data_IF_786098468195
#
_entry.id   IF_786098468195
#
_cell.length_a   1.000
_cell.length_b   1.000
_cell.length_c   1.000
_cell.angle_alpha   90.00
_cell.angle_beta   90.00
_cell.angle_gamma   90.00
#
_symmetry.space_group_name_H-M   'P 1'
#
loop_
_entity.id
_entity.type
_entity.pdbx_description
1 polymer ?
#
# COMPACT_ATOMS: atom_id res chain seq x y z
N UNK A 1 -25.90 -14.17 -9.67
CA UNK A 1 -25.59 -14.39 -11.02
C UNK A 1 -26.20 -13.14 -11.74
N UNK A 2 -25.66 -11.85 -11.49
CA UNK A 2 -26.01 -10.66 -12.30
C UNK A 2 -25.30 -10.65 -13.30
N UNK A 3 -23.94 -10.96 -13.69
CA UNK A 3 -22.88 -10.44 -14.21
C UNK A 3 -23.40 -10.87 -16.14
N UNK A 4 -23.87 -12.41 -16.03
CA UNK A 4 -24.52 -12.89 -17.35
C UNK A 4 -25.58 -11.92 -17.86
N UNK A 5 -26.08 -11.68 -17.53
CA UNK A 5 -27.57 -10.72 -17.70
C UNK A 5 -27.00 -9.02 -18.37
N UNK A 6 -26.06 -9.20 -17.74
CA UNK A 6 -25.63 -7.51 -17.77
C UNK A 6 -24.93 -7.40 -18.70
N UNK A 7 -24.10 -8.21 -18.92
CA UNK A 7 -22.87 -8.37 -20.09
C UNK A 7 -23.53 -8.94 -21.14
N UNK A 8 -24.77 -9.33 -21.70
CA UNK A 8 -25.54 -9.75 -23.00
C UNK A 8 -25.91 -8.43 -22.91
N UNK A 9 -26.21 -7.38 -22.34
CA UNK A 9 -27.16 -6.14 -22.56
C UNK A 9 -26.03 -4.63 -23.00
N UNK A 10 -24.75 -5.29 -22.60
CA UNK A 10 -23.48 -4.34 -22.73
C UNK A 10 -22.45 -4.87 -23.85
N UNK A 11 -22.79 -6.17 -24.93
CA UNK A 11 -22.30 -6.58 -25.51
C UNK A 11 -21.52 -5.85 -26.19
N UNK A 12 -20.54 -5.74 -26.77
CA UNK A 12 -19.47 -4.70 -27.40
C UNK A 12 -19.99 -5.05 -28.66
N UNK A 13 -19.96 -6.06 -29.05
CA UNK A 13 -21.05 -6.85 -30.84
C UNK A 13 -22.28 -6.99 -30.79
N UNK A 14 -23.06 -6.52 -29.55
CA UNK A 14 -24.67 -6.83 -29.80
C UNK A 14 -25.20 -5.11 -29.67
N UNK A 15 -24.37 -4.40 -29.51
CA UNK A 15 -24.65 -2.84 -29.01
C UNK A 15 -23.69 -1.80 -29.50
N UNK A 16 -24.48 -0.93 -30.36
CA UNK A 16 -23.98 -0.16 -31.58
C UNK A 16 -23.84 1.07 -30.53
N UNK A 17 -22.77 0.94 -29.88
CA UNK A 17 -22.65 2.27 -28.65
C UNK A 17 -21.17 2.56 -28.37
N UNK A 18 -20.46 3.61 -28.79
CA UNK A 18 -18.64 3.91 -28.72
C UNK A 18 -18.32 2.84 -27.02
N UNK A 19 -19.10 3.31 -26.12
CA UNK A 19 -18.30 2.70 -24.74
C UNK A 19 -19.03 1.75 -24.62
N UNK A 20 -19.71 0.66 -25.05
CA UNK A 20 -20.14 -0.65 -25.02
C UNK A 20 -18.71 -1.29 -24.78
N UNK A 21 -17.85 -1.18 -25.16
CA UNK A 21 -16.50 -1.82 -24.92
C UNK A 21 -15.47 -1.95 -23.34
N UNK A 22 -15.73 -0.08 -23.02
CA UNK A 22 -15.01 -0.25 -21.67
C UNK A 22 -16.64 -0.49 -20.30
N UNK A 23 -17.60 -0.18 -21.45
CA UNK A 23 -18.71 -0.72 -19.78
C UNK A 23 -18.59 -2.17 -19.66
N UNK A 24 -18.38 -2.83 -20.58
CA UNK A 24 -18.22 -4.61 -20.40
C UNK A 24 -17.03 -4.91 -19.90
N UNK A 25 -16.06 -3.83 -19.82
CA UNK A 25 -14.28 -3.83 -19.35
C UNK A 25 -14.95 -3.59 -17.57
N UNK A 26 -15.71 -2.65 -17.58
CA UNK A 26 -15.98 -2.37 -16.13
C UNK A 26 -16.77 -3.40 -15.22
N UNK A 27 -18.13 -3.64 -16.11
CA UNK A 27 -18.91 -4.79 -15.66
C UNK A 27 -17.79 -6.27 -14.98
N UNK A 28 -16.99 -6.48 -16.58
CA UNK A 28 -15.98 -7.79 -16.15
C UNK A 28 -15.18 -7.28 -14.87
N UNK A 29 -14.57 -6.68 -14.56
CA UNK A 29 -13.93 -6.10 -13.38
C UNK A 29 -15.00 -6.42 -12.46
N UNK A 30 -16.00 -5.85 -12.22
CA UNK A 30 -16.10 -5.99 -10.95
C UNK A 30 -17.17 -7.41 -10.35
N UNK A 31 -17.21 -8.17 -11.57
CA UNK A 31 -17.25 -9.52 -11.24
C UNK A 31 -16.38 -10.09 -10.55
N UNK A 32 -14.78 -10.06 -11.20
CA UNK A 32 -13.69 -10.36 -10.75
C UNK A 32 -13.58 -10.24 -9.30
N UNK A 33 -13.65 -8.53 -8.87
CA UNK A 33 -13.73 -8.21 -7.96
C UNK A 33 -14.31 -8.79 -6.75
N UNK A 34 -15.52 -9.07 -7.06
CA UNK A 34 -17.04 -9.97 -5.96
C UNK A 34 -16.35 -11.12 -6.24
N UNK A 35 -16.10 -11.92 -6.92
CA UNK A 35 -15.61 -13.07 -6.60
C UNK A 35 -14.24 -13.65 -5.89
N UNK A 36 -13.43 -12.41 -5.96
CA UNK A 36 -12.03 -12.68 -4.98
C UNK A 36 -12.87 -12.46 -3.64
N UNK A 37 -12.86 -13.47 -2.31
CA UNK A 37 -12.97 -13.42 -1.23
C UNK A 37 -12.45 -12.16 -0.11
N UNK A 38 -11.43 -12.17 -0.79
CA UNK A 38 -10.29 -10.98 -0.19
C UNK A 38 -10.64 -9.03 -0.17
N UNK A 39 -10.82 -9.33 -1.71
CA UNK A 39 -11.37 -7.95 -2.28
C UNK A 39 -12.85 -8.18 -1.82
N UNK A 40 -13.61 -9.04 -2.12
CA UNK A 40 -15.33 -8.88 -1.35
C UNK A 40 -15.06 -8.65 0.27
N UNK A 41 -14.16 -9.29 1.28
CA UNK A 41 -13.94 -8.89 2.09
C UNK A 41 -13.69 -7.07 2.75
N UNK A 42 -12.58 -7.14 2.25
CA UNK A 42 -12.57 -5.63 2.32
C UNK A 42 -13.27 -4.28 2.34
N UNK A 43 -14.06 -4.71 0.75
CA UNK A 43 -14.91 -3.56 0.80
C UNK A 43 -15.98 -3.92 1.51
N UNK A 44 -16.52 -5.36 1.90
CA UNK A 44 -17.59 -4.89 2.89
C UNK A 44 -17.15 -4.47 4.20
N UNK A 45 -15.71 -4.44 4.83
CA UNK A 45 -15.23 -3.48 5.84
C UNK A 45 -15.58 -2.16 5.62
N UNK A 46 -14.80 -1.52 4.24
CA UNK A 46 -15.47 -0.20 4.14
C UNK A 46 -16.43 0.06 3.83
N UNK A 47 -17.83 -0.55 3.66
CA UNK A 47 -18.85 -0.24 4.12
C UNK A 47 -18.97 -0.21 5.54
N UNK A 48 -19.23 -1.00 6.18
CA UNK A 48 -19.43 -0.90 7.60
C UNK A 48 -18.55 0.23 8.10
N UNK A 49 -17.45 0.50 8.30
CA UNK A 49 -16.16 1.92 8.33
C UNK A 49 -17.37 2.51 7.65
N UNK A 50 -17.84 3.37 6.43
CA UNK A 50 -18.62 4.11 5.79
C UNK A 50 -20.14 4.71 6.88
N UNK A 51 -20.80 3.51 7.19
CA UNK A 51 -22.00 3.02 8.06
C UNK A 51 -21.80 3.97 9.54
N UNK A 52 -20.95 3.06 9.98
CA UNK A 52 -20.08 3.94 11.50
C UNK A 52 -19.54 5.30 11.61
N UNK A 53 -19.30 5.70 10.79
CA UNK A 53 -18.76 7.30 10.63
C UNK A 53 -20.38 7.86 10.51
N UNK A 54 -21.42 7.38 9.68
CA UNK A 54 -22.70 8.16 9.61
C UNK A 54 -23.03 8.26 10.63
N UNK A 55 -23.42 7.02 11.76
CA UNK A 55 -23.53 7.42 12.99
C UNK A 55 -23.32 7.86 13.84
N UNK A 56 -21.88 8.10 13.69
CA UNK A 56 -20.93 8.71 14.64
C UNK A 56 -21.24 10.10 14.38
N UNK A 57 -21.44 10.84 13.04
CA UNK A 57 -21.81 11.76 12.59
C UNK A 57 -23.08 12.36 12.97
N UNK A 58 -24.19 11.45 13.58
CA UNK A 58 -25.32 11.54 13.86
C UNK A 58 -25.48 11.53 15.50
N UNK A 59 -24.51 11.21 16.00
CA UNK A 59 -24.62 11.92 17.56
C UNK A 59 -24.34 9.83 18.20
N UNK A 60 -24.44 9.19 17.48
CA UNK A 60 -24.09 7.71 18.16
C UNK A 60 -22.83 7.11 18.54
N UNK A 61 -22.43 7.44 19.83
CA UNK A 61 -20.63 7.28 20.59
C UNK A 61 -20.70 5.63 20.56
N UNK A 62 -21.64 5.21 21.01
CA UNK A 62 -21.73 3.76 20.83
C UNK A 62 -22.62 3.02 20.28
N UNK A 63 -22.08 2.38 18.94
CA UNK A 63 -22.93 1.96 18.16
C UNK A 63 -22.84 0.23 18.51
N UNK A 64 -23.93 -0.35 18.27
CA UNK A 64 -24.42 -1.76 18.41
C UNK A 64 -23.33 -3.03 17.37
N UNK A 65 -22.67 -2.90 17.11
CA UNK A 65 -22.08 -3.99 16.35
C UNK A 65 -22.56 -5.40 16.88
N UNK A 66 -22.61 -6.35 15.74
CA UNK A 66 -23.22 -7.51 16.10
C UNK A 66 -22.23 -8.66 15.58
N UNK A 67 -21.82 -9.18 16.41
CA UNK A 67 -20.87 -10.35 15.76
C UNK A 67 -21.75 -11.49 15.25
N UNK A 68 -21.95 -11.93 14.06
CA UNK A 68 -22.37 -12.98 13.08
C UNK A 68 -21.98 -14.25 13.99
N UNK A 69 -22.92 -14.55 14.98
CA UNK A 69 -22.25 -16.01 16.14
C UNK A 69 -22.98 -16.31 17.58
N UNK A 70 -23.23 -15.01 17.91
CA UNK A 70 -24.05 -15.75 19.18
C UNK A 70 -25.50 -14.89 19.02
N UNK A 71 -26.23 -16.57 18.72
CA UNK A 71 -27.51 -16.43 19.10
C UNK A 71 -27.74 -16.36 20.74
N UNK A 72 -28.66 -15.89 20.88
CA UNK A 72 -29.00 -15.50 22.59
C UNK A 72 -29.85 -17.22 22.36
N UNK A 73 -29.34 -18.26 22.92
CA UNK A 73 -29.95 -19.32 23.17
C UNK A 73 -30.48 -19.40 24.76
N UNK A 74 -31.83 -18.99 24.65
CA UNK A 74 -32.75 -19.71 25.24
C UNK A 74 -33.02 -20.47 24.64
N UNK A 75 -32.70 -22.20 25.15
CA UNK A 75 -33.38 -23.22 24.69
C UNK A 75 -33.52 -23.93 23.03
N UNK A 76 -32.71 -25.02 23.35
CA UNK A 76 -32.83 -25.84 22.59
C UNK A 76 -31.88 -25.65 21.13
N UNK A 77 -30.45 -27.01 21.48
CA UNK A 77 -30.41 -28.32 20.80
C UNK A 77 -30.93 -28.59 18.98
N UNK A 78 -29.67 -28.76 18.62
CA UNK A 78 -29.17 -30.17 18.17
C UNK A 78 -28.38 -29.70 16.88
N UNK A 79 -27.09 -30.60 16.84
CA UNK A 79 -25.65 -31.00 16.47
C UNK A 79 -26.06 -30.62 14.72
N UNK A 80 -25.49 -29.35 13.76
CA UNK A 80 -24.79 -29.59 12.72
C UNK A 80 -23.44 -28.82 12.11
N UNK A 81 -22.50 -29.57 12.37
CA UNK A 81 -21.26 -29.61 11.44
C UNK A 81 -21.07 -28.81 10.21
N UNK A 82 -21.51 -27.83 9.97
CA UNK A 82 -20.78 -27.21 8.72
C UNK A 82 -19.44 -26.19 8.84
N UNK A 83 -18.58 -26.89 8.72
CA UNK A 83 -17.27 -25.91 8.40
C UNK A 83 -17.42 -24.74 7.22
N UNK A 84 -18.04 -23.63 7.64
CA UNK A 84 -18.14 -22.40 7.05
C UNK A 84 -16.99 -21.70 7.76
N UNK A 85 -15.80 -20.90 7.06
CA UNK A 85 -15.19 -20.28 7.10
C UNK A 85 -15.94 -18.83 8.14
N UNK A 86 -15.84 -19.26 9.18
CA UNK A 86 -16.47 -17.77 10.20
C UNK A 86 -16.08 -16.70 10.32
N UNK A 87 -15.68 -15.95 9.25
CA UNK A 87 -14.87 -15.12 9.20
C UNK A 87 -15.42 -13.13 10.17
N UNK A 88 -15.28 -13.89 11.54
CA UNK A 88 -16.03 -12.63 12.56
C UNK A 88 -15.72 -11.52 12.12
N UNK A 89 -16.88 -10.96 11.27
CA UNK A 89 -17.23 -9.25 10.88
C UNK A 89 -18.17 -9.25 12.18
N UNK A 90 -17.30 -7.79 12.25
CA UNK A 90 -18.23 -6.69 13.12
C UNK A 90 -19.34 -5.93 12.23
N UNK A 91 -20.59 -6.56 11.98
CA UNK A 91 -21.64 -6.19 11.16
C UNK A 91 -22.50 -4.59 12.16
N UNK A 92 -22.61 -3.47 11.82
CA UNK A 92 -23.72 -2.80 12.37
C UNK A 92 -25.27 -3.66 11.88
N UNK A 93 -25.75 -3.45 13.25
CA UNK A 93 -26.95 -3.83 13.19
C UNK A 93 -27.93 -2.83 12.34
N UNK A 94 -28.29 -2.94 10.57
CA UNK A 94 -29.15 -1.91 10.41
C UNK A 94 -30.43 -2.01 11.17
N UNK A 95 -30.78 -3.08 11.78
CA UNK A 95 -32.62 -2.91 12.73
C UNK A 95 -32.41 -1.97 13.48
N UNK A 96 -31.35 -1.76 14.39
CA UNK A 96 -30.79 -1.03 15.64
C UNK A 96 -31.21 0.77 14.77
N UNK A 97 -30.86 0.66 13.77
CA UNK A 97 -30.76 2.16 13.16
C UNK A 97 -31.56 2.29 11.79
N UNK A 98 -32.83 2.30 11.18
CA UNK A 98 -34.13 2.63 10.74
C UNK A 98 -33.74 3.64 9.66
N UNK A 99 -32.81 4.27 10.10
CA UNK A 99 -32.08 5.67 9.20
C UNK A 99 -31.67 5.32 8.16
N UNK A 100 -30.37 4.30 8.25
CA UNK A 100 -29.48 3.64 7.53
C UNK A 100 -30.56 3.23 6.07
N UNK A 101 -31.63 2.53 6.38
CA UNK A 101 -32.55 1.94 5.48
C UNK A 101 -33.28 2.90 4.93
N UNK A 102 -33.46 3.89 5.15
CA UNK A 102 -34.15 4.85 4.49
C UNK A 102 -33.44 5.45 2.73
N UNK A 103 -33.49 5.70 1.86
CA UNK A 103 -33.40 6.33 0.30
C UNK A 103 -32.07 7.18 1.10
N UNK A 104 -32.57 7.99 1.54
CA UNK A 104 -31.35 8.84 1.80
C UNK A 104 -30.29 8.26 2.66
N UNK A 105 -30.12 7.68 3.70
CA UNK A 105 -29.58 6.53 4.66
C UNK A 105 -28.12 6.08 3.53
N UNK A 106 -29.33 5.49 2.62
CA UNK A 106 -28.22 4.91 1.54
C UNK A 106 -27.62 5.88 0.27
N UNK A 107 -28.02 6.79 -0.02
CA UNK A 107 -26.64 7.73 -0.42
C UNK A 107 -25.71 8.46 0.60
N UNK A 108 -26.63 8.75 1.43
CA UNK A 108 -25.25 9.02 2.60
C UNK A 108 -24.05 7.94 2.71
N UNK A 109 -24.37 6.83 2.84
CA UNK A 109 -23.76 5.48 2.87
C UNK A 109 -22.76 5.57 1.75
N UNK A 110 -23.53 5.44 0.53
CA UNK A 110 -22.13 5.48 -0.74
C UNK A 110 -21.54 6.67 -0.82
N UNK A 111 -22.06 8.33 -0.35
CA UNK A 111 -21.10 9.10 -0.73
C UNK A 111 -20.25 8.99 0.64
N UNK A 112 -20.20 8.56 1.79
CA UNK A 112 -19.32 8.39 2.31
C UNK A 112 -18.04 7.07 2.18
N UNK A 113 -18.45 6.06 1.66
CA UNK A 113 -18.25 5.00 1.42
C UNK A 113 -17.19 5.12 -0.14
N UNK A 114 -17.70 6.12 -1.03
CA UNK A 114 -16.88 6.71 -2.06
C UNK A 114 -15.28 7.60 -1.43
N UNK A 115 -15.97 8.68 -0.41
CA UNK A 115 -15.10 9.22 0.23
C UNK A 115 -13.65 8.53 0.69
N UNK A 116 -14.06 7.90 1.63
CA UNK A 116 -12.90 6.47 2.65
C UNK A 116 -12.30 6.19 1.32
N UNK A 117 -12.85 5.38 0.04
CA UNK A 117 -11.86 5.21 -1.08
C UNK A 117 -11.02 5.68 -2.12
N UNK A 118 -11.82 7.33 -2.00
CA UNK A 118 -10.52 8.42 -2.78
C UNK A 118 -9.28 8.46 -0.98
N UNK A 119 -9.75 8.07 -0.10
CA UNK A 119 -8.67 8.89 0.82
C UNK A 119 -7.98 7.61 1.06
N UNK A 120 -8.50 6.68 0.84
CA UNK A 120 -7.22 4.93 1.06
C UNK A 120 -6.23 5.35 -0.31
N UNK A 121 -7.17 5.64 -1.64
CA UNK A 121 -6.19 5.69 -2.24
C UNK A 121 -5.44 6.84 -2.64
N UNK A 122 -5.52 8.16 -2.44
CA UNK A 122 -4.76 9.28 -1.69
C UNK A 122 -3.73 8.97 -0.34
N UNK A 123 -3.72 8.06 0.48
CA UNK A 123 -3.08 7.53 1.37
C UNK A 123 -1.89 6.89 0.58
N UNK A 124 -2.46 5.88 -0.08
CA UNK A 124 -1.60 4.64 -0.75
C UNK A 124 -0.46 5.23 -1.65
N UNK A 125 -1.03 6.02 -2.68
CA UNK A 125 -0.35 7.36 -3.56
C UNK A 125 0.61 8.21 -2.81
N UNK A 126 0.53 8.54 -1.57
CA UNK A 126 1.37 9.33 -0.74
C UNK A 126 2.73 8.80 -0.40
N UNK A 127 1.99 7.16 -0.18
CA UNK A 127 3.16 6.48 0.85
C UNK A 127 3.91 5.32 -0.13
N UNK A 128 3.41 5.20 -1.40
CA UNK A 128 4.06 4.91 -2.67
C UNK A 128 5.26 5.99 -3.12
N UNK A 129 4.92 7.04 -3.05
CA UNK A 129 5.76 8.96 -3.35
C UNK A 129 6.32 8.86 -2.90
N UNK A 130 6.85 9.12 -1.28
CA UNK A 130 7.48 8.64 -0.08
C UNK A 130 8.59 7.93 -0.11
N UNK A 131 8.41 6.33 -0.24
CA UNK A 131 9.21 5.08 -0.54
C UNK A 131 10.02 5.60 -1.45
N UNK A 132 9.36 5.87 -3.12
CA UNK A 132 10.18 6.05 -3.57
C UNK A 132 11.26 7.57 -3.31
N UNK A 133 10.92 7.86 -3.17
CA UNK A 133 11.90 9.07 -2.59
C UNK A 133 13.12 9.06 -1.85
N UNK A 134 12.53 8.21 -0.24
CA UNK A 134 13.64 7.77 0.61
C UNK A 134 14.68 6.73 -0.32
N UNK A 135 14.03 6.07 -1.06
CA UNK A 135 15.07 5.06 -1.91
C UNK A 135 15.84 5.43 -2.72
N UNK A 136 15.10 6.09 -3.56
CA UNK A 136 16.31 7.60 -4.47
C UNK A 136 16.94 8.11 -3.69
N UNK A 137 16.96 8.33 -2.19
CA UNK A 137 18.08 9.21 -1.17
C UNK A 137 19.35 8.22 -0.45
N UNK A 138 18.59 7.04 -0.36
CA UNK A 138 19.63 5.86 -0.65
C UNK A 138 20.48 5.28 -1.55
N UNK A 139 19.67 5.57 -2.22
CA UNK A 139 20.45 4.87 -3.27
C UNK A 139 21.68 5.88 -3.76
N UNK A 140 21.65 7.13 -4.01
CA UNK A 140 22.27 8.82 -3.89
C UNK A 140 23.49 8.56 -2.34
N UNK A 141 22.93 8.14 -1.38
CA UNK A 141 24.26 8.02 -0.98
C UNK A 141 25.13 7.05 -0.36
N UNK A 142 24.66 5.93 -1.16
CA UNK A 142 25.42 4.39 -1.55
C UNK A 142 26.33 4.46 -2.11
N UNK A 143 26.23 5.78 -3.71
CA UNK A 143 26.57 5.88 -4.79
C UNK A 143 27.91 6.83 -4.39
N UNK A 144 27.14 7.87 -3.83
CA UNK A 144 28.63 8.87 -3.44
C UNK A 144 29.41 8.06 -2.23
N UNK A 145 29.32 7.24 -1.36
CA UNK A 145 29.95 6.72 -0.33
C UNK A 145 30.98 5.96 -1.39
N UNK A 146 30.40 5.02 -2.33
CA UNK A 146 31.23 4.31 -3.26
C UNK A 146 32.27 5.05 -4.11
N UNK A 147 31.98 6.17 -4.36
CA UNK A 147 32.63 7.15 -5.30
C UNK A 147 34.13 7.42 -4.52
N UNK A 148 33.85 8.18 -2.79
CA UNK A 148 34.39 8.48 -2.29
C UNK A 148 35.43 7.06 -1.83
N UNK A 149 35.20 6.09 -1.65
CA UNK A 149 35.37 5.23 -1.52
C UNK A 149 36.85 4.24 -2.55
N UNK A 150 36.37 4.96 -3.91
CA UNK A 150 37.00 4.57 -4.92
C UNK A 150 37.83 5.74 -5.11
N UNK A 151 37.74 7.01 -5.31
CA UNK A 151 38.49 7.98 -5.00
C UNK A 151 39.79 8.02 -3.74
N UNK A 152 39.66 7.45 -2.54
CA UNK A 152 40.65 7.40 -1.87
C UNK A 152 41.31 5.80 -2.23
N UNK A 153 40.75 4.97 -2.90
CA UNK A 153 41.11 3.42 -3.28
C UNK A 153 42.49 3.84 -4.13
N UNK A 154 41.87 4.93 -5.21
CA UNK A 154 43.05 5.51 -6.25
C UNK A 154 44.10 6.35 -5.75
N UNK A 155 43.63 7.49 -5.29
CA UNK A 155 44.64 8.22 -4.43
C UNK A 155 45.74 7.09 -3.68
N UNK A 156 45.44 6.45 -2.84
CA UNK A 156 45.99 5.47 -2.22
C UNK A 156 47.28 4.83 -3.08
N UNK A 157 46.52 3.69 -4.34
CA UNK A 157 47.40 3.70 -5.30
C UNK A 157 48.36 4.24 -5.99
N UNK A 158 48.03 5.58 -6.44
CA UNK A 158 49.03 6.67 -6.73
C UNK A 158 50.17 6.82 -5.78
N UNK A 159 49.72 6.55 -4.28
CA UNK A 159 50.45 7.28 -3.32
C UNK A 159 51.71 6.20 -3.45
N UNK A 160 50.98 4.75 -3.24
CA UNK A 160 52.32 3.53 -3.71
C UNK A 160 52.83 3.66 -4.70
N UNK A 161 52.50 3.54 -5.71
CA UNK A 161 53.01 3.91 -7.19
C UNK A 161 54.29 4.69 -6.84
N UNK A 162 53.71 6.05 -6.42
CA UNK A 162 54.90 7.16 -6.65
C UNK A 162 55.48 6.73 -5.12
N UNK A 163 55.78 5.59 -4.44
CA UNK A 163 56.36 5.55 -3.54
C UNK A 163 57.62 5.23 -3.56
N UNK A 164 58.55 4.78 -4.27
CA UNK A 164 60.32 4.10 -4.83
C UNK A 164 60.41 5.76 -5.11
N UNK A 165 60.13 6.57 -6.28
CA UNK A 165 60.65 7.65 -6.65
C UNK A 165 60.49 9.00 -5.17
N UNK A 166 59.22 9.15 -4.46
CA UNK A 166 59.67 9.35 -3.08
C UNK A 166 60.33 9.07 -2.08
N UNK A 167 60.97 8.18 -1.80
CA UNK A 167 61.91 7.01 -1.18
C UNK A 167 63.62 7.21 -1.60
N UNK A 168 63.43 7.07 -3.21
CA UNK A 168 64.75 7.94 -3.42
C UNK A 168 64.89 8.83 -3.53
N UNK A 169 64.38 10.14 -3.79
CA UNK A 169 64.55 11.29 -3.32
C UNK A 169 64.65 11.55 -1.96
N UNK A 170 64.29 10.85 -0.91
CA UNK A 170 64.60 11.50 0.49
C UNK A 170 65.92 10.70 0.48
N UNK A 171 66.40 9.66 -0.20
CA UNK A 171 67.24 8.80 -0.02
C UNK A 171 69.09 9.99 -0.57
N UNK A 172 68.42 10.59 -1.50
CA UNK A 172 69.36 11.44 -2.03
C UNK A 172 69.15 12.69 -1.46
N UNK A 173 68.50 13.48 -0.43
CA UNK A 173 68.47 14.22 0.18
C UNK A 173 69.28 14.06 1.49
N UNK A 174 69.27 13.13 2.18
CA UNK A 174 70.06 12.43 3.17
C UNK A 174 71.95 12.10 2.94
N UNK A 175 71.92 11.41 1.37
CA UNK A 175 73.32 11.26 0.91
C UNK A 175 73.92 12.90 0.94
N UNK A 176 73.17 13.65 0.54
CA UNK A 176 73.81 15.41 0.34
C UNK A 176 73.84 16.17 1.32
N UNK A 177 72.93 15.60 2.53
CA UNK A 177 73.09 16.59 3.73
C UNK A 177 74.83 15.83 4.31
N UNK A 178 74.35 14.76 4.63
CA UNK A 178 75.96 13.97 4.74
C UNK A 178 76.99 14.36 4.01
N UNK A 179 76.91 14.49 2.98
CA UNK A 179 78.55 15.56 2.32
C UNK A 179 78.69 16.74 2.60
N UNK A 180 77.73 17.46 2.97
CA UNK A 180 78.03 18.94 3.39
C UNK A 180 78.14 18.95 4.61
N UNK A 181 78.07 18.24 5.74
CA UNK A 181 78.62 17.64 6.85
C UNK A 181 79.99 17.04 7.36
N UNK A 182 80.47 16.53 5.89
CA UNK A 182 81.68 15.99 6.06
C UNK A 182 82.43 17.26 5.19
N UNK A 183 82.44 18.08 4.51
CA UNK A 183 82.72 19.36 3.84
C UNK A 183 83.42 20.35 4.49
N UNK A 184 82.51 20.43 5.84
CA UNK A 184 82.54 21.50 6.84
C UNK A 184 83.54 20.87 8.15
#
# INVERSE_FOLDING_TARGET
>A
MAYRKKSLMIHPDKVNHSDAQEAFAKLKKAESDLNDTTQLQFLLDLIQEAKVEILKGKGFEKIKMTTPGTIPTAAATTNEKTDTPTTSLSVVDDSAYPHLSTEQGRRDVQAKLKQLLIELELRRRRIIKRDLETEGAEARKVELAAKERKRKADEQKEWENTRETRVNSWRDFQKKKKKVKKSA
#
